data_IF_964203802718
#
_entry.id   IF_964203802718
#
_cell.length_a   1.000
_cell.length_b   1.000
_cell.length_c   1.000
_cell.angle_alpha   90.00
_cell.angle_beta   90.00
_cell.angle_gamma   90.00
#
_symmetry.space_group_name_H-M   'P 1'
#
loop_
_entity.id
_entity.type
_entity.pdbx_description
1 polymer ?
2 non-polymer ?
3 non-polymer ?
4 water ?
#
# COMPACT_ATOMS: atom_id res chain seq x y z
N UNK A 23 13.35 -9.03 -25.37
CA UNK A 23 12.25 -9.02 -26.32
C UNK A 23 11.22 -7.93 -26.06
N UNK A 24 11.69 -6.80 -25.47
CA UNK A 24 10.80 -5.67 -25.16
C UNK A 24 10.89 -4.61 -26.25
N UNK A 25 9.73 -4.09 -26.65
CA UNK A 25 9.66 -3.02 -27.64
C UNK A 25 10.19 -1.72 -27.03
N UNK A 26 10.64 -0.78 -27.87
CA UNK A 26 11.14 0.51 -27.40
C UNK A 26 10.10 1.22 -26.53
N UNK A 27 8.81 1.13 -26.91
CA UNK A 27 7.69 1.70 -26.16
C UNK A 27 7.47 1.01 -24.79
N UNK A 28 7.74 -0.32 -24.70
CA UNK A 28 7.67 -1.08 -23.45
C UNK A 28 8.82 -0.65 -22.55
N UNK A 29 10.04 -0.53 -23.12
CA UNK A 29 11.27 -0.06 -22.45
C UNK A 29 11.07 1.36 -21.89
N UNK A 30 10.49 2.27 -22.67
CA UNK A 30 10.19 3.67 -22.32
C UNK A 30 9.15 3.76 -21.19
N UNK A 31 8.18 2.85 -21.22
CA UNK A 31 7.09 2.73 -20.24
C UNK A 31 7.63 2.39 -18.82
N UNK A 32 8.53 1.38 -18.73
CA UNK A 32 9.17 0.90 -17.51
C UNK A 32 10.04 2.01 -16.94
N UNK A 33 10.85 2.61 -17.82
CA UNK A 33 11.71 3.73 -17.50
C UNK A 33 10.92 4.90 -16.88
N UNK A 34 9.75 5.24 -17.43
CA UNK A 34 8.90 6.33 -16.93
C UNK A 34 8.35 6.03 -15.51
N UNK A 35 7.96 4.79 -15.29
CA UNK A 35 7.43 4.30 -14.02
C UNK A 35 8.54 4.20 -12.98
N UNK A 36 9.75 3.72 -13.37
CA UNK A 36 10.92 3.57 -12.50
C UNK A 36 11.45 4.91 -12.04
N UNK A 37 11.41 5.90 -12.94
CA UNK A 37 11.78 7.29 -12.71
C UNK A 37 10.81 7.92 -11.73
N UNK A 38 9.47 7.76 -11.97
CA UNK A 38 8.42 8.29 -11.10
C UNK A 38 8.52 7.67 -9.68
N UNK A 39 8.85 6.36 -9.58
CA UNK A 39 9.06 5.65 -8.30
C UNK A 39 10.28 6.22 -7.53
N UNK A 40 11.42 6.35 -8.21
CA UNK A 40 12.69 6.89 -7.71
C UNK A 40 12.49 8.29 -7.11
N UNK A 41 11.72 9.13 -7.79
CA UNK A 41 11.54 10.51 -7.38
C UNK A 41 10.59 10.71 -6.22
N UNK A 42 9.66 9.76 -6.02
CA UNK A 42 8.55 9.94 -5.10
C UNK A 42 8.49 8.90 -4.00
N UNK A 43 9.41 7.91 -4.02
CA UNK A 43 9.45 6.92 -2.97
C UNK A 43 10.73 7.10 -2.19
N UNK A 44 10.58 7.70 -1.01
CA UNK A 44 11.62 7.92 -0.03
C UNK A 44 11.66 6.62 0.80
N UNK A 45 12.46 5.65 0.35
CA UNK A 45 12.65 4.32 0.94
C UNK A 45 13.20 4.35 2.39
N UNK A 46 13.83 5.47 2.78
CA UNK A 46 14.41 5.68 4.11
C UNK A 46 13.45 6.43 5.03
N UNK A 47 12.29 6.89 4.51
CA UNK A 47 11.25 7.63 5.24
C UNK A 47 11.81 8.85 6.03
N UNK A 48 12.93 9.42 5.52
CA UNK A 48 13.64 10.59 6.08
C UNK A 48 12.77 11.81 6.33
N UNK A 49 11.78 12.07 5.45
CA UNK A 49 10.90 13.23 5.56
C UNK A 49 9.61 12.96 6.30
N UNK A 50 9.51 11.76 6.89
CA UNK A 50 8.38 11.44 7.73
C UNK A 50 8.76 11.86 9.14
N UNK A 51 8.28 13.02 9.57
CA UNK A 51 8.55 13.57 10.91
C UNK A 51 7.34 14.33 11.43
N UNK A 52 7.42 14.79 12.68
CA UNK A 52 6.34 15.54 13.37
C UNK A 52 5.04 14.73 13.49
N UNK A 53 5.16 13.42 13.51
CA UNK A 53 4.01 12.53 13.62
C UNK A 53 3.64 12.35 15.08
N UNK A 54 2.38 12.00 15.32
CA UNK A 54 1.90 11.72 16.66
C UNK A 54 2.40 10.34 17.13
N UNK A 55 2.46 10.16 18.45
CA UNK A 55 2.87 8.91 19.08
C UNK A 55 1.91 8.54 20.19
N UNK A 56 1.68 7.24 20.46
CA UNK A 56 0.75 6.89 21.57
C UNK A 56 1.23 7.44 22.92
N UNK A 57 0.29 8.01 23.69
CA UNK A 57 0.52 8.64 24.99
C UNK A 57 1.37 7.83 25.95
N UNK A 58 2.16 8.54 26.79
CA UNK A 58 3.03 7.89 27.78
C UNK A 58 2.28 7.32 29.01
N UNK A 59 1.06 7.86 29.31
CA UNK A 59 0.14 7.43 30.38
C UNK A 59 0.75 7.51 31.78
N UNK A 78 -23.22 -3.17 21.35
CA UNK A 78 -22.19 -2.28 20.81
C UNK A 78 -21.58 -2.83 19.51
N UNK A 79 -21.28 -1.92 18.56
CA UNK A 79 -20.63 -2.23 17.27
C UNK A 79 -19.08 -2.25 17.45
N UNK A 80 -18.59 -1.88 18.66
CA UNK A 80 -17.19 -1.85 19.05
C UNK A 80 -16.53 -3.22 18.86
N UNK A 81 -17.27 -4.32 19.16
CA UNK A 81 -16.80 -5.71 19.05
C UNK A 81 -16.35 -6.07 17.64
N UNK A 82 -16.95 -5.41 16.62
CA UNK A 82 -16.59 -5.60 15.21
C UNK A 82 -15.23 -4.92 14.95
N UNK A 83 -15.09 -3.68 15.45
CA UNK A 83 -13.88 -2.85 15.39
C UNK A 83 -12.72 -3.55 16.12
N UNK A 84 -13.04 -4.22 17.27
CA UNK A 84 -12.10 -5.01 18.09
C UNK A 84 -11.49 -6.16 17.27
N UNK A 85 -12.35 -6.92 16.57
CA UNK A 85 -11.94 -8.05 15.73
C UNK A 85 -11.08 -7.60 14.56
N UNK A 86 -11.55 -6.57 13.83
CA UNK A 86 -10.83 -5.99 12.70
C UNK A 86 -9.45 -5.43 13.09
N UNK A 87 -9.33 -4.79 14.28
CA UNK A 87 -8.06 -4.23 14.75
C UNK A 87 -7.06 -5.24 15.37
N UNK A 88 -7.54 -6.17 16.23
CA UNK A 88 -6.70 -7.15 16.95
C UNK A 88 -5.79 -7.99 16.06
N UNK A 89 -6.28 -8.33 14.86
CA UNK A 89 -5.52 -9.11 13.89
C UNK A 89 -4.33 -8.31 13.32
N UNK A 90 -4.41 -6.95 13.38
CA UNK A 90 -3.43 -6.02 12.83
C UNK A 90 -2.49 -5.34 13.85
N UNK A 91 -2.35 -5.90 15.06
CA UNK A 91 -1.46 -5.36 16.09
C UNK A 91 0.02 -5.44 15.75
N UNK A 92 0.71 -4.32 15.94
CA UNK A 92 2.13 -4.13 15.72
C UNK A 92 2.76 -3.37 16.90
N UNK A 93 4.03 -3.67 17.18
CA UNK A 93 4.85 -2.94 18.14
C UNK A 93 5.62 -1.92 17.31
N UNK A 94 6.02 -0.82 17.91
CA UNK A 94 6.71 0.22 17.19
C UNK A 94 8.08 0.54 17.79
N UNK A 95 9.12 0.53 16.95
CA UNK A 95 10.47 0.88 17.34
C UNK A 95 10.93 2.13 16.57
N UNK A 96 11.56 3.09 17.28
CA UNK A 96 12.11 4.33 16.70
C UNK A 96 13.56 4.47 17.11
N UNK A 97 14.47 4.32 16.14
CA UNK A 97 15.91 4.43 16.32
C UNK A 97 16.32 5.87 16.08
N UNK A 98 16.94 6.49 17.08
CA UNK A 98 17.37 7.87 16.95
C UNK A 98 18.71 7.98 16.26
N UNK A 99 18.99 9.16 15.66
CA UNK A 99 20.26 9.49 14.97
C UNK A 99 21.50 9.34 15.89
N UNK A 100 21.29 9.52 17.23
CA UNK A 100 22.32 9.43 18.26
C UNK A 100 22.62 8.02 18.73
N UNK A 101 21.77 7.06 18.34
CA UNK A 101 21.93 5.67 18.75
C UNK A 101 20.88 5.23 19.76
N UNK A 102 20.04 6.16 20.20
CA UNK A 102 18.96 5.84 21.14
C UNK A 102 17.86 5.07 20.39
N UNK A 103 17.12 4.26 21.15
CA UNK A 103 16.02 3.44 20.66
C UNK A 103 14.82 3.61 21.58
N UNK A 104 13.67 3.95 21.03
CA UNK A 104 12.38 4.01 21.70
C UNK A 104 11.56 2.81 21.18
N UNK A 105 10.99 2.02 22.07
CA UNK A 105 10.16 0.85 21.73
C UNK A 105 8.79 1.00 22.35
N UNK A 106 7.73 0.73 21.56
CA UNK A 106 6.35 0.77 22.03
C UNK A 106 5.72 -0.59 21.86
N UNK A 107 5.20 -1.13 22.96
CA UNK A 107 4.48 -2.39 22.97
C UNK A 107 3.01 -1.99 23.21
N UNK A 108 2.07 -2.37 22.31
CA UNK A 108 0.67 -1.95 22.50
C UNK A 108 -0.08 -2.61 23.67
N UNK A 109 -1.18 -1.98 24.16
CA UNK A 109 -1.95 -2.58 25.27
C UNK A 109 -2.72 -3.84 24.89
N UNK A 110 -3.23 -4.52 25.90
CA UNK A 110 -4.19 -5.59 25.70
C UNK A 110 -5.53 -4.99 25.35
N UNK A 111 -6.27 -5.69 24.49
CA UNK A 111 -7.69 -5.45 24.33
C UNK A 111 -8.44 -5.87 25.59
N UNK A 112 -9.24 -4.94 26.10
CA UNK A 112 -9.74 -5.02 27.46
C UNK A 112 -11.15 -4.48 27.49
N UNK A 113 -11.98 -4.99 26.58
CA UNK A 113 -12.57 -4.16 25.55
C UNK A 113 -13.02 -2.84 26.10
N UNK A 114 -12.07 -1.95 26.35
CA UNK A 114 -12.05 -0.66 25.64
C UNK A 114 -11.38 0.31 24.68
N UNK A 115 -11.08 1.53 25.19
CA UNK A 115 -10.44 2.67 24.51
C UNK A 115 -9.05 2.37 23.92
N UNK A 116 -8.20 1.64 24.68
CA UNK A 116 -6.81 1.20 24.43
C UNK A 116 -6.49 0.78 22.98
N UNK A 117 -7.50 0.24 22.27
CA UNK A 117 -7.37 -0.29 20.92
C UNK A 117 -7.06 0.73 19.81
N UNK A 118 -7.25 2.03 20.10
CA UNK A 118 -7.02 3.13 19.15
C UNK A 118 -5.75 3.92 19.45
N UNK A 119 -4.95 3.48 20.43
CA UNK A 119 -3.72 4.16 20.87
C UNK A 119 -2.75 4.54 19.72
N UNK A 120 -2.61 3.63 18.72
CA UNK A 120 -1.71 3.80 17.59
C UNK A 120 -2.33 4.44 16.33
N UNK A 121 -3.68 4.61 16.29
CA UNK A 121 -4.40 5.20 15.16
C UNK A 121 -3.99 6.62 14.77
N UNK A 122 -3.80 7.61 15.68
CA UNK A 122 -3.28 8.92 15.26
C UNK A 122 -1.92 8.78 14.55
N UNK A 123 -0.99 7.93 15.07
CA UNK A 123 0.31 7.67 14.42
C UNK A 123 0.14 7.05 13.01
N UNK A 124 -0.75 6.03 12.89
CA UNK A 124 -1.03 5.33 11.64
C UNK A 124 -1.70 6.25 10.61
N UNK A 125 -2.54 7.21 11.10
CA UNK A 125 -3.18 8.24 10.28
C UNK A 125 -2.10 9.13 9.67
N UNK A 126 -1.08 9.47 10.45
CA UNK A 126 0.06 10.27 10.04
C UNK A 126 0.94 9.53 9.02
N UNK A 127 1.17 8.22 9.21
CA UNK A 127 1.94 7.37 8.27
C UNK A 127 1.19 7.22 6.96
N UNK A 128 -0.13 6.97 7.03
CA UNK A 128 -0.99 6.84 5.86
C UNK A 128 -0.94 8.11 5.03
N UNK A 129 -1.05 9.28 5.69
CA UNK A 129 -1.02 10.60 5.06
C UNK A 129 0.28 10.82 4.30
N UNK A 130 1.42 10.57 4.98
CA UNK A 130 2.76 10.69 4.41
C UNK A 130 2.92 9.80 3.16
N UNK A 131 2.42 8.56 3.24
CA UNK A 131 2.48 7.59 2.14
C UNK A 131 1.57 8.00 0.99
N UNK A 132 0.34 8.47 1.31
CA UNK A 132 -0.61 8.97 0.32
C UNK A 132 0.00 10.12 -0.47
N UNK A 133 0.72 11.06 0.20
CA UNK A 133 1.40 12.17 -0.48
C UNK A 133 2.39 11.66 -1.55
N UNK A 134 3.16 10.63 -1.20
CA UNK A 134 4.12 10.00 -2.10
C UNK A 134 3.45 9.37 -3.29
N UNK A 135 2.28 8.74 -3.07
CA UNK A 135 1.47 8.06 -4.09
C UNK A 135 0.91 9.07 -5.10
N UNK A 136 0.35 10.18 -4.59
CA UNK A 136 -0.18 11.28 -5.39
C UNK A 136 0.95 11.81 -6.28
N UNK A 137 2.15 12.08 -5.68
CA UNK A 137 3.32 12.57 -6.41
C UNK A 137 3.70 11.61 -7.53
N UNK A 138 3.67 10.30 -7.24
CA UNK A 138 3.97 9.23 -8.18
C UNK A 138 3.09 9.32 -9.39
N UNK A 139 1.76 9.38 -9.18
CA UNK A 139 0.78 9.49 -10.26
C UNK A 139 1.00 10.77 -11.07
N UNK A 140 1.16 11.93 -10.40
CA UNK A 140 1.38 13.25 -11.02
C UNK A 140 2.65 13.37 -11.86
N UNK A 141 3.64 12.50 -11.65
CA UNK A 141 4.90 12.50 -12.40
C UNK A 141 4.79 11.62 -13.67
N UNK A 142 3.78 10.73 -13.75
CA UNK A 142 3.58 9.83 -14.90
C UNK A 142 2.78 10.56 -15.99
N UNK A 143 3.33 10.58 -17.23
CA UNK A 143 2.76 11.22 -18.42
C UNK A 143 1.33 10.72 -18.73
N UNK A 144 1.16 9.39 -18.75
CA UNK A 144 -0.12 8.71 -19.00
C UNK A 144 -1.17 9.16 -18.00
N UNK A 145 -0.76 9.49 -16.76
CA UNK A 145 -1.67 9.95 -15.74
C UNK A 145 -2.01 11.45 -15.88
N UNK A 146 -0.99 12.32 -16.06
CA UNK A 146 -1.13 13.79 -16.23
C UNK A 146 -2.08 14.10 -17.41
N UNK A 147 -2.02 13.29 -18.49
CA UNK A 147 -2.80 13.41 -19.72
C UNK A 147 -4.28 13.12 -19.57
N UNK A 148 -4.68 12.41 -18.51
CA UNK A 148 -6.09 12.09 -18.27
C UNK A 148 -6.79 13.34 -17.75
N UNK A 149 -8.11 13.55 -17.96
CA UNK A 149 -8.76 14.75 -17.38
C UNK A 149 -8.70 14.74 -15.84
N UNK A 150 -8.61 15.94 -15.22
CA UNK A 150 -8.50 16.13 -13.78
C UNK A 150 -9.50 15.33 -12.94
N UNK A 151 -10.74 15.18 -13.43
CA UNK A 151 -11.82 14.42 -12.79
C UNK A 151 -11.41 12.94 -12.66
N UNK A 152 -10.83 12.38 -13.75
CA UNK A 152 -10.38 10.99 -13.79
C UNK A 152 -9.12 10.75 -12.96
N UNK A 153 -8.20 11.75 -12.95
CA UNK A 153 -6.99 11.76 -12.12
C UNK A 153 -7.39 11.57 -10.64
N UNK A 154 -8.35 12.39 -10.13
CA UNK A 154 -8.91 12.34 -8.77
C UNK A 154 -9.61 10.97 -8.56
N UNK A 155 -10.47 10.56 -9.51
CA UNK A 155 -11.17 9.27 -9.42
C UNK A 155 -10.26 8.02 -9.33
N UNK A 156 -9.12 8.02 -10.05
CA UNK A 156 -8.15 6.92 -10.04
C UNK A 156 -7.38 6.85 -8.73
N UNK A 157 -6.98 8.02 -8.21
CA UNK A 157 -6.27 8.20 -6.94
C UNK A 157 -7.11 7.76 -5.72
N UNK A 158 -8.38 8.19 -5.63
CA UNK A 158 -9.26 7.80 -4.51
C UNK A 158 -9.50 6.30 -4.54
N UNK A 159 -9.55 5.74 -5.75
CA UNK A 159 -9.76 4.32 -5.94
C UNK A 159 -8.55 3.45 -5.66
N UNK A 160 -7.31 3.94 -5.94
CA UNK A 160 -6.08 3.12 -5.83
C UNK A 160 -5.05 3.47 -4.75
N UNK A 161 -5.12 4.67 -4.15
CA UNK A 161 -4.17 5.17 -3.14
C UNK A 161 -3.74 4.15 -2.09
N UNK A 162 -4.73 3.50 -1.43
CA UNK A 162 -4.52 2.46 -0.42
C UNK A 162 -3.72 1.28 -1.01
N UNK A 163 -4.09 0.84 -2.24
CA UNK A 163 -3.43 -0.29 -2.91
C UNK A 163 -1.94 -0.01 -3.21
N UNK A 164 -1.66 1.21 -3.69
CA UNK A 164 -0.30 1.66 -4.04
C UNK A 164 0.56 1.79 -2.80
N UNK A 165 -0.06 2.24 -1.69
CA UNK A 165 0.53 2.37 -0.35
C UNK A 165 1.00 0.99 0.13
N UNK A 166 0.10 0.01 0.09
CA UNK A 166 0.32 -1.39 0.49
C UNK A 166 1.41 -2.06 -0.35
N UNK A 167 1.46 -1.75 -1.65
CA UNK A 167 2.48 -2.27 -2.59
C UNK A 167 3.86 -1.72 -2.25
N UNK A 168 3.93 -0.42 -1.91
CA UNK A 168 5.16 0.24 -1.47
C UNK A 168 5.63 -0.33 -0.13
N UNK A 169 4.70 -0.58 0.82
CA UNK A 169 5.03 -1.20 2.10
C UNK A 169 5.54 -2.61 1.98
N UNK A 170 5.09 -3.33 0.94
CA UNK A 170 5.58 -4.68 0.72
C UNK A 170 7.08 -4.74 0.41
N UNK A 171 7.62 -3.71 -0.21
CA UNK A 171 9.06 -3.65 -0.56
C UNK A 171 9.92 -3.44 0.69
N UNK A 172 9.31 -2.94 1.80
CA UNK A 172 10.02 -2.71 3.06
C UNK A 172 9.66 -3.76 4.12
N UNK A 173 8.81 -4.74 3.72
CA UNK A 173 8.39 -5.82 4.59
C UNK A 173 9.47 -6.90 4.72
N UNK A 174 9.82 -7.25 5.96
CA UNK A 174 10.75 -8.34 6.24
C UNK A 174 9.86 -9.51 6.69
N UNK A 175 9.72 -10.52 5.82
CA UNK A 175 8.85 -11.68 6.08
C UNK A 175 9.42 -12.67 7.11
N UNK A 176 10.75 -12.66 7.30
CA UNK A 176 11.43 -13.52 8.29
C UNK A 176 11.07 -13.07 9.73
N UNK A 177 11.09 -11.74 9.97
CA UNK A 177 10.81 -11.15 11.28
C UNK A 177 9.41 -10.55 11.44
N UNK A 178 8.59 -10.55 10.38
CA UNK A 178 7.24 -9.97 10.39
C UNK A 178 7.26 -8.49 10.65
N UNK A 179 8.26 -7.76 10.09
CA UNK A 179 8.41 -6.31 10.32
C UNK A 179 8.56 -5.43 9.06
N UNK A 180 7.87 -4.28 9.06
CA UNK A 180 8.00 -3.28 8.00
C UNK A 180 9.11 -2.35 8.46
N UNK A 181 10.23 -2.34 7.76
CA UNK A 181 11.40 -1.55 8.09
C UNK A 181 11.32 -0.24 7.34
N UNK A 182 10.78 0.78 8.01
CA UNK A 182 10.57 2.11 7.45
C UNK A 182 11.63 3.09 7.92
N UNK A 183 12.86 2.84 7.50
CA UNK A 183 14.00 3.69 7.87
C UNK A 183 14.32 3.56 9.34
N UNK A 184 14.04 4.62 10.10
CA UNK A 184 14.26 4.69 11.55
C UNK A 184 13.10 4.11 12.35
N UNK A 185 11.95 3.90 11.70
CA UNK A 185 10.72 3.34 12.25
C UNK A 185 10.66 1.86 11.82
N UNK A 186 10.27 0.97 12.73
CA UNK A 186 10.05 -0.47 12.48
C UNK A 186 8.71 -0.82 13.08
N UNK A 187 7.90 -1.58 12.34
CA UNK A 187 6.56 -2.00 12.78
C UNK A 187 6.56 -3.50 12.73
N UNK A 188 6.54 -4.10 13.92
CA UNK A 188 6.67 -5.53 14.07
C UNK A 188 5.37 -6.17 14.52
N UNK A 189 4.93 -7.21 13.81
CA UNK A 189 3.71 -7.93 14.16
C UNK A 189 3.86 -8.60 15.52
N UNK A 190 2.96 -8.25 16.45
CA UNK A 190 2.95 -8.71 17.85
C UNK A 190 2.76 -10.21 18.08
N UNK A 195 -1.04 -19.15 17.87
CA UNK A 195 -0.18 -18.30 17.06
C UNK A 195 0.25 -18.94 15.76
N UNK A 196 1.55 -18.80 15.39
CA UNK A 196 2.18 -19.35 14.18
C UNK A 196 1.64 -18.66 12.90
N UNK A 197 0.92 -19.41 12.04
CA UNK A 197 0.32 -18.95 10.78
C UNK A 197 -1.17 -18.59 10.93
N UNK A 198 -1.59 -18.23 12.15
CA UNK A 198 -2.96 -17.79 12.42
C UNK A 198 -3.10 -16.30 12.07
N UNK A 199 -1.95 -15.63 11.83
CA UNK A 199 -1.89 -14.24 11.42
C UNK A 199 -2.07 -14.15 9.89
N UNK A 200 -1.83 -15.28 9.17
CA UNK A 200 -2.05 -15.43 7.73
C UNK A 200 -3.56 -15.60 7.42
N UNK A 201 -4.42 -15.64 8.47
CA UNK A 201 -5.88 -15.69 8.38
C UNK A 201 -6.39 -14.28 8.13
N UNK A 202 -5.58 -13.25 8.50
CA UNK A 202 -5.90 -11.84 8.27
C UNK A 202 -5.47 -11.55 6.81
N UNK A 203 -6.43 -11.22 5.90
CA UNK A 203 -6.09 -11.04 4.46
C UNK A 203 -4.95 -10.10 4.15
N UNK A 204 -4.87 -8.98 4.86
CA UNK A 204 -3.83 -7.97 4.76
C UNK A 204 -2.47 -8.59 5.01
N UNK A 205 -2.37 -9.48 6.02
CA UNK A 205 -1.10 -10.12 6.36
C UNK A 205 -0.71 -11.20 5.41
N UNK A 206 -1.69 -12.04 5.00
CA UNK A 206 -1.50 -13.11 4.01
C UNK A 206 -0.99 -12.48 2.71
N UNK A 207 -1.58 -11.33 2.29
CA UNK A 207 -1.18 -10.61 1.09
C UNK A 207 0.31 -10.26 1.14
N UNK A 208 0.76 -9.58 2.23
CA UNK A 208 2.17 -9.21 2.38
C UNK A 208 3.16 -10.38 2.32
N UNK A 209 2.83 -11.51 2.99
CA UNK A 209 3.70 -12.70 2.98
C UNK A 209 3.75 -13.38 1.60
N UNK A 210 2.58 -13.51 0.95
CA UNK A 210 2.41 -14.11 -0.37
C UNK A 210 3.07 -13.28 -1.47
N UNK A 211 2.99 -11.92 -1.38
CA UNK A 211 3.64 -11.05 -2.35
C UNK A 211 5.15 -11.03 -2.15
N UNK A 212 5.61 -11.00 -0.89
CA UNK A 212 7.05 -11.03 -0.59
C UNK A 212 7.73 -12.33 -1.10
N UNK A 213 6.99 -13.47 -1.01
CA UNK A 213 7.45 -14.79 -1.47
C UNK A 213 7.67 -14.85 -2.99
N UNK A 214 6.97 -14.02 -3.77
CA UNK A 214 7.16 -13.94 -5.21
C UNK A 214 8.52 -13.35 -5.61
N UNK A 215 9.28 -12.78 -4.65
CA UNK A 215 10.62 -12.16 -4.86
C UNK A 215 10.66 -11.22 -6.09
N UNK A 216 9.70 -10.29 -6.16
CA UNK A 216 9.61 -9.39 -7.31
C UNK A 216 10.75 -8.40 -7.41
N UNK A 217 11.03 -8.00 -8.66
CA UNK A 217 12.00 -6.97 -9.02
C UNK A 217 11.31 -5.59 -8.81
N UNK A 218 12.10 -4.50 -8.75
CA UNK A 218 11.55 -3.14 -8.59
C UNK A 218 10.58 -2.83 -9.72
N UNK A 219 10.90 -3.28 -10.93
CA UNK A 219 10.14 -3.09 -12.17
C UNK A 219 8.77 -3.72 -12.09
N UNK A 220 8.68 -4.94 -11.53
CA UNK A 220 7.40 -5.65 -11.38
C UNK A 220 6.50 -4.99 -10.36
N UNK A 221 7.09 -4.44 -9.28
CA UNK A 221 6.36 -3.66 -8.26
C UNK A 221 5.76 -2.37 -8.84
N UNK A 222 6.57 -1.65 -9.62
CA UNK A 222 6.15 -0.39 -10.27
C UNK A 222 5.07 -0.65 -11.34
N UNK A 223 5.15 -1.82 -12.02
CA UNK A 223 4.15 -2.23 -13.01
C UNK A 223 2.83 -2.60 -12.35
N UNK A 224 2.89 -3.27 -11.18
CA UNK A 224 1.72 -3.63 -10.37
C UNK A 224 1.02 -2.36 -9.96
N UNK A 225 1.80 -1.37 -9.47
CA UNK A 225 1.33 -0.02 -9.10
C UNK A 225 0.61 0.65 -10.26
N UNK A 226 1.18 0.59 -11.46
CA UNK A 226 0.56 1.17 -12.68
C UNK A 226 -0.77 0.46 -13.01
N UNK A 227 -0.83 -0.89 -12.95
CA UNK A 227 -2.03 -1.68 -13.24
C UNK A 227 -3.15 -1.35 -12.24
N UNK A 228 -2.79 -1.17 -10.95
CA UNK A 228 -3.75 -0.82 -9.91
C UNK A 228 -4.20 0.65 -10.11
N UNK A 229 -3.26 1.57 -10.42
CA UNK A 229 -3.62 2.98 -10.61
C UNK A 229 -4.58 3.20 -11.78
N UNK A 230 -4.30 2.54 -12.91
CA UNK A 230 -5.09 2.65 -14.13
C UNK A 230 -6.16 1.57 -14.18
N UNK A 231 -7.06 1.54 -13.19
CA UNK A 231 -8.17 0.58 -13.15
C UNK A 231 -9.39 1.30 -13.73
N UNK A 232 -9.98 0.78 -14.82
CA UNK A 232 -11.08 1.53 -15.46
C UNK A 232 -12.43 1.48 -14.74
N UNK A 233 -12.59 0.56 -13.78
CA UNK A 233 -13.81 0.30 -13.03
C UNK A 233 -13.97 1.06 -11.72
N UNK A 234 -13.05 1.99 -11.41
CA UNK A 234 -13.15 2.79 -10.18
C UNK A 234 -14.34 3.76 -10.30
N UNK A 235 -15.16 3.95 -9.24
CA UNK A 235 -16.29 4.90 -9.35
C UNK A 235 -15.86 6.30 -9.77
N UNK A 236 -16.64 6.94 -10.65
CA UNK A 236 -16.36 8.28 -11.16
C UNK A 236 -15.43 8.37 -12.34
N UNK A 237 -15.04 7.20 -12.92
CA UNK A 237 -14.14 7.17 -14.08
C UNK A 237 -14.97 7.45 -15.35
N UNK A 238 -14.58 8.50 -16.10
CA UNK A 238 -15.25 8.91 -17.32
C UNK A 238 -14.57 8.30 -18.55
N UNK A 239 -13.24 8.49 -18.68
CA UNK A 239 -12.48 7.92 -19.79
C UNK A 239 -12.21 6.41 -19.59
N UNK A 240 -13.28 5.61 -19.38
CA UNK A 240 -13.21 4.15 -19.15
C UNK A 240 -12.47 3.39 -20.25
N UNK A 241 -12.60 3.80 -21.53
CA UNK A 241 -11.96 3.15 -22.68
C UNK A 241 -10.46 3.44 -22.70
N UNK A 242 -10.06 4.71 -22.45
CA UNK A 242 -8.65 5.15 -22.41
C UNK A 242 -7.92 4.48 -21.23
N UNK A 243 -8.50 4.56 -20.02
CA UNK A 243 -7.94 3.97 -18.80
C UNK A 243 -7.76 2.46 -19.01
N UNK A 244 -8.77 1.77 -19.57
CA UNK A 244 -8.72 0.33 -19.89
C UNK A 244 -7.61 -0.04 -20.88
N UNK A 245 -7.42 0.75 -21.95
CA UNK A 245 -6.37 0.43 -22.92
C UNK A 245 -4.98 0.63 -22.33
N UNK A 246 -4.83 1.69 -21.51
CA UNK A 246 -3.60 2.04 -20.80
C UNK A 246 -3.21 0.91 -19.85
N UNK A 247 -4.18 0.42 -19.06
CA UNK A 247 -3.98 -0.69 -18.11
C UNK A 247 -3.52 -1.96 -18.82
N UNK A 248 -4.17 -2.26 -19.97
CA UNK A 248 -3.85 -3.42 -20.81
C UNK A 248 -2.38 -3.36 -21.27
N UNK A 249 -1.90 -2.16 -21.66
CA UNK A 249 -0.51 -1.95 -22.09
C UNK A 249 0.51 -2.21 -20.96
N UNK A 250 0.21 -1.74 -19.73
CA UNK A 250 1.04 -1.98 -18.54
C UNK A 250 1.08 -3.47 -18.23
N UNK A 251 -0.08 -4.16 -18.32
CA UNK A 251 -0.20 -5.62 -18.12
C UNK A 251 0.63 -6.38 -19.18
N UNK A 252 0.53 -6.00 -20.47
CA UNK A 252 1.30 -6.60 -21.58
C UNK A 252 2.80 -6.39 -21.33
N UNK A 253 3.20 -5.14 -20.91
CA UNK A 253 4.60 -4.79 -20.60
C UNK A 253 5.15 -5.71 -19.48
N UNK A 254 4.34 -5.93 -18.42
CA UNK A 254 4.68 -6.77 -17.28
C UNK A 254 4.82 -8.23 -17.71
N UNK A 255 3.84 -8.75 -18.47
CA UNK A 255 3.83 -10.10 -19.01
C UNK A 255 5.09 -10.35 -19.85
N UNK A 256 5.42 -9.39 -20.73
CA UNK A 256 6.59 -9.43 -21.60
C UNK A 256 7.91 -9.30 -20.83
N UNK A 257 7.95 -8.40 -19.80
CA UNK A 257 9.14 -8.23 -18.96
C UNK A 257 9.50 -9.56 -18.27
N UNK A 258 8.50 -10.23 -17.68
CA UNK A 258 8.67 -11.53 -17.01
C UNK A 258 9.17 -12.61 -17.99
N UNK A 259 8.53 -12.72 -19.18
CA UNK A 259 8.92 -13.69 -20.21
C UNK A 259 10.38 -13.52 -20.62
N UNK A 260 10.80 -12.27 -20.85
CA UNK A 260 12.17 -11.91 -21.24
C UNK A 260 13.19 -11.95 -20.12
N UNK A 261 12.79 -11.74 -18.86
CA UNK A 261 13.78 -11.66 -17.78
C UNK A 261 13.76 -12.75 -16.72
N UNK A 262 12.69 -13.56 -16.66
CA UNK A 262 12.56 -14.62 -15.65
C UNK A 262 12.29 -16.00 -16.30
N UNK A 263 13.35 -16.63 -16.89
CA UNK A 263 13.16 -17.93 -17.57
C UNK A 263 13.07 -19.18 -16.69
N UNK A 264 13.39 -19.07 -15.39
CA UNK A 264 13.40 -20.22 -14.50
C UNK A 264 12.02 -20.81 -14.10
N UNK A 265 11.94 -22.16 -13.86
CA UNK A 265 10.65 -22.80 -13.54
C UNK A 265 9.86 -22.25 -12.34
N UNK A 266 10.54 -21.55 -11.41
CA UNK A 266 9.90 -20.94 -10.24
C UNK A 266 9.04 -19.77 -10.67
N UNK A 267 9.41 -19.14 -11.82
CA UNK A 267 8.71 -17.98 -12.38
C UNK A 267 7.69 -18.32 -13.46
N UNK A 268 7.29 -19.59 -13.49
CA UNK A 268 6.24 -20.07 -14.39
C UNK A 268 4.96 -19.59 -13.78
N UNK A 269 4.07 -19.04 -14.60
CA UNK A 269 2.79 -18.51 -14.15
C UNK A 269 2.92 -17.27 -13.22
N UNK A 270 4.13 -16.63 -13.18
CA UNK A 270 4.38 -15.45 -12.34
C UNK A 270 3.47 -14.31 -12.71
N UNK A 271 3.30 -14.03 -14.02
CA UNK A 271 2.38 -12.99 -14.46
C UNK A 271 0.97 -13.20 -13.95
N UNK A 272 0.47 -14.45 -13.97
CA UNK A 272 -0.88 -14.77 -13.49
C UNK A 272 -0.98 -14.70 -11.99
N UNK A 273 0.10 -15.08 -11.26
CA UNK A 273 0.17 -15.00 -9.79
C UNK A 273 0.07 -13.53 -9.36
N UNK A 274 0.82 -12.63 -10.02
CA UNK A 274 0.80 -11.18 -9.79
C UNK A 274 -0.61 -10.63 -10.03
N UNK A 275 -1.25 -11.04 -11.17
CA UNK A 275 -2.60 -10.60 -11.52
C UNK A 275 -3.65 -11.03 -10.52
N UNK A 276 -3.55 -12.27 -9.99
CA UNK A 276 -4.45 -12.77 -8.92
C UNK A 276 -4.22 -11.96 -7.61
N UNK A 277 -2.95 -11.59 -7.35
CA UNK A 277 -2.54 -10.78 -6.22
C UNK A 277 -3.17 -9.36 -6.29
N UNK A 278 -3.27 -8.77 -7.50
CA UNK A 278 -3.89 -7.45 -7.67
C UNK A 278 -5.41 -7.51 -7.49
N UNK A 279 -6.02 -8.66 -7.85
CA UNK A 279 -7.45 -8.90 -7.66
C UNK A 279 -7.72 -9.00 -6.15
N UNK A 280 -6.85 -9.73 -5.43
CA UNK A 280 -6.93 -9.90 -3.99
C UNK A 280 -6.78 -8.55 -3.27
N UNK A 281 -5.86 -7.71 -3.76
CA UNK A 281 -5.62 -6.38 -3.21
C UNK A 281 -6.84 -5.45 -3.33
N UNK A 282 -7.57 -5.51 -4.47
CA UNK A 282 -8.80 -4.76 -4.74
C UNK A 282 -9.87 -5.16 -3.72
N UNK A 283 -9.91 -6.46 -3.38
CA UNK A 283 -10.83 -7.04 -2.39
C UNK A 283 -10.41 -6.59 -0.97
N UNK A 284 -9.09 -6.64 -0.64
CA UNK A 284 -8.58 -6.15 0.65
C UNK A 284 -8.96 -4.65 0.82
N UNK A 285 -8.78 -3.84 -0.25
CA UNK A 285 -9.11 -2.42 -0.33
C UNK A 285 -10.59 -2.07 0.02
N UNK A 286 -11.57 -2.82 -0.56
CA UNK A 286 -13.01 -2.65 -0.32
C UNK A 286 -13.33 -2.95 1.16
N UNK A 287 -12.71 -4.01 1.69
CA UNK A 287 -12.85 -4.47 3.08
C UNK A 287 -12.29 -3.38 4.01
N UNK A 288 -11.06 -2.86 3.70
CA UNK A 288 -10.39 -1.81 4.47
C UNK A 288 -11.19 -0.51 4.54
N UNK A 289 -11.81 -0.09 3.42
CA UNK A 289 -12.65 1.11 3.37
C UNK A 289 -13.79 0.97 4.37
N UNK A 290 -14.44 -0.22 4.38
CA UNK A 290 -15.52 -0.56 5.31
C UNK A 290 -15.07 -0.55 6.76
N UNK A 291 -13.90 -1.14 7.08
CA UNK A 291 -13.33 -1.15 8.43
C UNK A 291 -12.99 0.28 8.88
N UNK A 292 -12.39 1.09 7.99
CA UNK A 292 -12.03 2.47 8.29
C UNK A 292 -13.28 3.32 8.48
N UNK A 293 -14.34 3.04 7.70
CA UNK A 293 -15.59 3.78 7.83
C UNK A 293 -16.23 3.52 9.18
N UNK A 294 -16.12 2.27 9.71
CA UNK A 294 -16.62 1.88 11.05
C UNK A 294 -15.84 2.54 12.18
N UNK A 295 -14.50 2.62 12.06
CA UNK A 295 -13.65 3.29 13.07
C UNK A 295 -14.02 4.78 13.12
N UNK A 296 -14.24 5.39 11.95
CA UNK A 296 -14.57 6.80 11.75
C UNK A 296 -15.94 7.16 12.38
N UNK A 297 -16.83 6.16 12.48
CA UNK A 297 -18.15 6.24 13.08
C UNK A 297 -18.01 6.37 14.59
N UNK A 298 -17.17 5.52 15.22
CA UNK A 298 -16.95 5.55 16.67
C UNK A 298 -16.05 6.74 17.08
N UNK A 299 -14.94 6.94 16.37
CA UNK A 299 -14.03 8.05 16.65
C UNK A 299 -13.37 8.58 15.39
N UNK A 300 -13.57 9.86 15.04
CA UNK A 300 -12.89 10.40 13.85
C UNK A 300 -11.37 10.42 14.00
N UNK A 301 -10.66 9.68 13.13
CA UNK A 301 -9.20 9.62 13.15
C UNK A 301 -8.55 10.12 11.87
N UNK A 302 -9.26 9.97 10.74
CA UNK A 302 -8.81 10.35 9.41
C UNK A 302 -8.36 11.80 9.29
N UNK A 303 -7.20 12.01 8.70
CA UNK A 303 -6.65 13.33 8.46
C UNK A 303 -7.39 13.96 7.27
N UNK A 304 -7.30 15.29 7.04
CA UNK A 304 -7.96 15.89 5.87
C UNK A 304 -7.69 15.14 4.55
N UNK A 305 -6.44 14.67 4.35
CA UNK A 305 -6.07 13.93 3.14
C UNK A 305 -6.79 12.59 3.06
N UNK A 306 -6.86 11.85 4.18
CA UNK A 306 -7.56 10.57 4.24
C UNK A 306 -9.05 10.80 4.02
N UNK A 307 -9.62 11.87 4.61
CA UNK A 307 -11.05 12.23 4.40
C UNK A 307 -11.31 12.49 2.92
N UNK A 308 -10.43 13.29 2.29
CA UNK A 308 -10.48 13.59 0.86
C UNK A 308 -10.41 12.30 0.03
N UNK A 309 -9.47 11.39 0.34
CA UNK A 309 -9.31 10.11 -0.38
C UNK A 309 -10.41 9.08 -0.12
N UNK A 310 -11.00 9.06 1.09
CA UNK A 310 -12.07 8.13 1.46
C UNK A 310 -13.48 8.75 1.27
N UNK A 311 -13.55 9.94 0.65
CA UNK A 311 -14.77 10.65 0.32
C UNK A 311 -15.52 11.36 1.44
N UNK A 312 -15.01 11.27 2.70
CA UNK A 312 -15.57 11.88 3.93
C UNK A 312 -15.85 13.41 3.84
#
# INVERSE_FOLDING_TARGET
MKKHHHHHHGSERTGTQPLGVQGLTEEQRMMIRELMDAQMKTFDTTFSHFKNFRLPGVLSSGCELPESLQAPSREEAAKWSQVRKDLCSLKVSLQLRGEDGSVWNYKPPADSGGKEIFSLLPHMADMSTYMFKGIISFAKVISYFRDLPIEDQISLLKGAAFELCQLRFNTVFNAETGTWECGRLSYCLEDTAGGFQQLLLEPMLKFHYMLKKLQLHEEEYVLMQAISLFSPDRPGVLQHRVVDQLQEQFAITLKSYIECNRPQPAHRFLFLKIMAMLTELRSINAQHTQRLLRIQDIHPFATPLMQELFGITGS
#
